data_IF_450668210534
#
_entry.id   IF_450668210534
#
_cell.length_a   1.000
_cell.length_b   1.000
_cell.length_c   1.000
_cell.angle_alpha   90.00
_cell.angle_beta   90.00
_cell.angle_gamma   90.00
#
_symmetry.space_group_name_H-M   'P 1'
#
loop_
_entity.id
_entity.type
_entity.pdbx_description
1 polymer ?
#
# COMPACT_ATOMS: atom_id res chain seq x y z
N UNK A 1 32.66 -13.08 14.31
CA UNK A 1 31.60 -12.59 13.01
C UNK A 1 30.55 -13.08 12.70
N UNK A 2 29.28 -13.05 13.18
CA UNK A 2 28.37 -14.07 13.52
C UNK A 2 27.55 -14.07 11.41
N UNK A 3 27.88 -15.11 10.83
CA UNK A 3 27.73 -14.80 9.46
C UNK A 3 25.60 -15.25 9.28
N UNK A 4 24.92 -14.45 8.81
CA UNK A 4 23.68 -14.63 8.43
C UNK A 4 23.22 -16.13 8.36
N UNK A 5 22.34 -16.06 9.16
CA UNK A 5 21.19 -17.76 9.26
C UNK A 5 20.79 -17.89 8.06
N UNK A 6 21.00 -18.89 7.21
CA UNK A 6 20.12 -18.96 6.14
C UNK A 6 19.34 -20.16 6.77
N UNK A 7 17.67 -20.16 6.07
CA UNK A 7 17.34 -21.01 6.31
C UNK A 7 16.01 -21.36 5.27
N UNK A 8 15.81 -22.71 4.85
CA UNK A 8 14.65 -22.92 3.72
C UNK A 8 13.49 -22.34 3.35
N UNK A 9 12.74 -22.63 2.99
CA UNK A 9 11.11 -21.99 2.57
C UNK A 9 10.90 -22.84 1.63
N UNK A 10 9.49 -23.61 2.00
CA UNK A 10 9.02 -24.41 1.32
C UNK A 10 7.49 -24.00 1.01
N UNK A 11 6.78 -23.94 -0.33
CA UNK A 11 5.89 -23.43 -0.46
C UNK A 11 5.05 -24.32 -1.42
N UNK A 12 4.16 -24.21 -1.46
CA UNK A 12 3.01 -25.71 -1.95
C UNK A 12 2.99 -24.60 -3.20
N UNK A 13 2.84 -24.40 -4.87
CA UNK A 13 2.05 -23.48 -5.44
C UNK A 13 1.66 -24.61 -6.89
N UNK A 14 0.56 -23.84 -7.59
CA UNK A 14 0.13 -24.38 -8.49
C UNK A 14 1.25 -24.73 -9.56
N UNK A 15 1.41 -25.92 -10.24
CA UNK A 15 2.58 -26.18 -11.32
C UNK A 15 2.81 -24.92 -12.65
N UNK A 16 1.64 -24.99 -12.96
CA UNK A 16 1.50 -24.01 -14.17
C UNK A 16 2.03 -22.95 -13.88
N UNK A 17 1.12 -22.57 -12.71
CA UNK A 17 1.52 -21.26 -12.44
C UNK A 17 2.85 -20.94 -11.75
N UNK A 18 3.72 -22.12 -11.21
CA UNK A 18 4.83 -21.66 -10.88
C UNK A 18 6.10 -21.69 -12.24
N UNK A 19 5.43 -22.01 -13.26
CA UNK A 19 6.34 -22.05 -14.46
C UNK A 19 5.97 -21.28 -15.30
N UNK A 20 5.35 -20.34 -15.38
CA UNK A 20 4.65 -18.89 -15.75
C UNK A 20 5.33 -18.06 -15.32
N UNK A 21 5.06 -17.67 -13.52
CA UNK A 21 6.43 -16.74 -12.70
C UNK A 21 7.78 -17.40 -12.75
N UNK A 22 8.05 -18.39 -13.10
CA UNK A 22 9.91 -18.51 -13.38
C UNK A 22 10.18 -17.87 -14.75
N UNK A 23 9.18 -18.20 -15.87
CA UNK A 23 9.45 -17.17 -17.17
C UNK A 23 9.51 -15.93 -17.30
N UNK A 24 8.68 -15.48 -16.43
CA UNK A 24 8.45 -13.71 -16.19
C UNK A 24 9.81 -13.33 -14.99
N UNK A 25 10.05 -13.85 -13.99
CA UNK A 25 11.14 -13.90 -13.37
C UNK A 25 12.70 -14.15 -14.30
N UNK A 26 12.96 -14.85 -15.30
CA UNK A 26 13.70 -15.22 -16.30
C UNK A 26 14.08 -13.91 -17.05
N UNK A 27 12.68 -13.33 -17.20
CA UNK A 27 12.81 -12.39 -18.37
C UNK A 27 13.09 -10.75 -17.76
N UNK A 28 12.83 -10.58 -16.44
CA UNK A 28 13.13 -9.59 -15.40
C UNK A 28 14.50 -10.24 -15.40
N UNK A 29 15.41 -11.11 -15.14
CA UNK A 29 16.68 -11.35 -15.30
C UNK A 29 16.97 -11.95 -13.55
N UNK A 30 15.90 -11.99 -12.96
CA UNK A 30 15.38 -12.33 -11.50
C UNK A 30 15.97 -14.10 -11.55
N UNK A 31 16.09 -14.11 -10.07
CA UNK A 31 16.08 -15.78 -9.67
C UNK A 31 15.18 -15.83 -8.73
N UNK A 32 13.97 -17.08 -8.74
CA UNK A 32 13.22 -17.45 -7.96
C UNK A 32 13.67 -16.69 -6.15
N UNK A 33 14.71 -16.81 -5.90
CA UNK A 33 15.46 -16.87 -4.42
C UNK A 33 14.92 -15.04 -4.69
N UNK A 34 16.03 -14.67 -5.60
CA UNK A 34 15.86 -13.08 -5.53
C UNK A 34 15.04 -12.58 -5.52
N UNK A 35 13.77 -12.74 -6.12
CA UNK A 35 12.54 -12.64 -6.35
C UNK A 35 12.15 -12.40 -4.79
N UNK A 36 12.00 -13.53 -4.16
CA UNK A 36 11.47 -13.94 -3.07
C UNK A 36 12.15 -13.04 -1.71
N UNK A 37 13.28 -13.05 -1.89
CA UNK A 37 14.34 -12.01 -0.65
C UNK A 37 13.77 -10.75 -1.34
N UNK A 38 13.83 -10.01 -2.45
CA UNK A 38 12.71 -8.54 -2.77
C UNK A 38 11.62 -8.44 -2.11
N UNK A 39 11.01 -9.37 -2.37
CA UNK A 39 9.31 -9.29 -1.83
C UNK A 39 8.86 -9.36 -0.14
N UNK A 40 9.79 -9.98 0.74
CA UNK A 40 10.27 -10.35 1.69
C UNK A 40 10.82 -9.07 2.49
N UNK A 41 12.10 -8.18 1.73
CA UNK A 41 12.66 -7.20 2.19
C UNK A 41 11.81 -5.80 2.01
N UNK A 42 10.75 -5.88 0.79
CA UNK A 42 9.55 -4.85 0.57
C UNK A 42 8.29 -4.39 2.27
N UNK A 43 8.18 -5.95 2.38
CA UNK A 43 7.10 -6.46 3.76
C UNK A 43 8.10 -5.59 4.70
N UNK A 44 9.18 -6.32 5.21
CA UNK A 44 9.66 -6.26 6.28
C UNK A 44 9.62 -4.69 6.32
N UNK A 45 10.11 -3.78 5.36
CA UNK A 45 10.51 -2.00 5.03
C UNK A 45 9.50 -1.48 5.85
N UNK A 46 7.89 -2.19 4.62
CA UNK A 46 6.87 -0.98 4.70
C UNK A 46 5.96 -1.83 5.39
N UNK A 47 5.69 -2.74 6.02
CA UNK A 47 4.82 -3.28 6.55
C UNK A 47 3.51 -3.55 6.00
N UNK A 48 3.30 -3.97 4.91
CA UNK A 48 2.27 -4.04 4.21
C UNK A 48 2.69 -4.94 3.09
N UNK A 49 1.41 -5.45 1.91
CA UNK A 49 2.00 -6.37 0.89
C UNK A 49 2.72 -5.21 0.12
N UNK A 50 3.63 -5.83 -1.00
CA UNK A 50 4.51 -4.83 -1.72
C UNK A 50 3.43 -5.10 -3.04
N UNK A 51 2.64 -4.79 -3.08
CA UNK A 51 1.68 -4.80 -4.02
C UNK A 51 0.37 -4.10 -3.73
N UNK A 52 -0.67 -3.24 -5.05
CA UNK A 52 -1.36 -2.40 -4.46
C UNK A 52 -2.66 -3.45 -4.07
N UNK A 53 -3.27 -3.55 -3.05
CA UNK A 53 -4.42 -3.86 -2.85
C UNK A 53 -5.30 -3.22 -3.32
N UNK A 54 -6.24 -3.30 -4.26
CA UNK A 54 -7.81 -1.97 -4.08
C UNK A 54 -8.08 -1.97 -2.92
N UNK A 55 -7.98 -2.46 -2.00
CA UNK A 55 -9.30 -1.67 -1.03
C UNK A 55 -7.70 -0.97 0.10
N UNK A 56 -6.50 -0.12 -0.48
CA UNK A 56 -5.59 0.46 0.33
C UNK A 56 -5.45 1.93 0.05
N UNK A 57 -6.24 2.54 -0.58
CA UNK A 57 -5.64 4.00 -0.84
C UNK A 57 -6.87 5.07 -0.32
N UNK A 58 -8.00 4.65 -0.22
CA UNK A 58 -9.33 5.37 -0.07
C UNK A 58 -10.46 4.80 0.45
N UNK A 59 -10.84 3.61 0.09
CA UNK A 59 -11.67 3.06 0.22
C UNK A 59 -12.13 2.19 1.76
N UNK A 60 -10.84 1.90 2.56
CA UNK A 60 -11.41 1.38 3.85
C UNK A 60 -12.71 2.03 4.63
N UNK A 61 -13.35 1.15 5.48
CA UNK A 61 -14.24 2.17 6.25
C UNK A 61 -13.75 2.97 7.01
N UNK A 62 -12.49 3.18 7.88
CA UNK A 62 -11.88 3.65 8.23
C UNK A 62 -11.43 5.07 7.73
N UNK A 63 -10.55 4.66 6.43
CA UNK A 63 -10.42 6.04 6.02
C UNK A 63 -11.88 6.79 5.31
N UNK A 64 -12.41 6.03 4.96
CA UNK A 64 -13.68 6.82 4.61
C UNK A 64 -14.49 8.17 5.96
N UNK A 65 -14.02 7.46 6.83
CA UNK A 65 -14.79 8.57 8.09
C UNK A 65 -13.69 9.47 8.45
N UNK A 66 -12.52 9.16 7.80
CA UNK A 66 -11.23 10.88 8.48
C UNK A 66 -11.40 11.26 7.09
N UNK A 67 -11.81 11.06 5.61
CA UNK A 67 -11.93 11.94 4.89
C UNK A 67 -13.43 12.56 4.36
N UNK A 68 -14.67 11.81 5.33
CA UNK A 68 -15.83 12.93 5.07
C UNK A 68 -15.59 13.47 6.34
N UNK A 69 -14.76 13.64 7.37
CA UNK A 69 -14.53 14.46 8.54
C UNK A 69 -14.14 16.02 8.23
N UNK A 70 -12.98 15.27 7.36
CA UNK A 70 -11.65 16.12 7.08
C UNK A 70 -12.96 17.11 5.52
N UNK A 71 -13.47 16.80 4.94
CA UNK A 71 -14.38 17.61 3.93
C UNK A 71 -15.56 18.07 4.57
N UNK A 72 -15.55 17.89 5.30
CA UNK A 72 -17.08 18.63 6.47
C UNK A 72 -16.65 19.85 7.10
N UNK A 73 -15.37 19.62 7.78
CA UNK A 73 -14.60 20.68 8.13
C UNK A 73 -13.87 22.28 7.12
N UNK A 74 -13.64 21.63 6.45
CA UNK A 74 -13.17 22.23 4.93
C UNK A 74 -14.55 23.15 4.82
N UNK A 75 -15.51 22.37 4.21
CA UNK A 75 -16.91 23.23 4.24
C UNK A 75 -17.23 23.88 5.23
N UNK A 76 -17.35 23.53 6.09
CA UNK A 76 -17.51 24.67 7.19
C UNK A 76 -16.72 25.79 7.25
N UNK A 77 -15.29 25.97 7.32
CA UNK A 77 -14.43 26.84 7.26
C UNK A 77 -14.78 27.71 6.29
N UNK A 78 -14.84 27.37 5.18
CA UNK A 78 -15.25 28.09 4.10
C UNK A 78 -16.85 28.90 4.23
N UNK A 79 -17.55 28.36 4.67
CA UNK A 79 -19.08 29.42 4.95
C UNK A 79 -18.85 30.19 5.94
N UNK A 80 -17.95 29.77 7.38
CA UNK A 80 -17.62 30.65 8.10
C UNK A 80 -16.97 31.89 7.21
N UNK A 81 -16.02 32.00 6.58
CA UNK A 81 -15.63 33.19 5.98
C UNK A 81 -16.14 33.63 4.98
N UNK A 82 -17.45 33.42 4.23
CA UNK A 82 -18.17 34.21 3.32
C UNK A 82 -19.01 34.33 4.18
N UNK A 83 -19.66 34.27 5.73
CA UNK A 83 -20.78 35.09 6.69
C UNK A 83 -20.23 35.95 7.06
N UNK A 84 -19.10 36.16 7.46
CA UNK A 84 -18.22 37.61 8.17
C UNK A 84 -17.95 38.84 7.50
N UNK A 85 -18.05 38.24 6.18
CA UNK A 85 -18.20 39.64 5.03
C UNK A 85 -19.52 40.27 5.27
N UNK A 86 -20.30 39.46 5.29
CA UNK A 86 -21.59 40.02 4.82
C UNK A 86 -22.18 41.02 6.05
N UNK A 87 -21.50 40.89 7.35
CA UNK A 87 -22.50 41.49 8.77
C UNK A 87 -20.80 43.16 8.97
N UNK A 88 -20.06 43.66 7.98
CA UNK A 88 -19.10 44.51 8.52
C UNK A 88 -20.00 45.81 7.35
N UNK A 89 -21.25 45.46 7.05
CA UNK A 89 -21.97 46.51 6.16
C UNK A 89 -22.74 47.03 6.64
N UNK A 90 -22.99 47.12 7.78
CA UNK A 90 -24.51 48.47 8.28
C UNK A 90 -23.93 48.65 9.88
#
# INVERSE_FOLDING_TARGET
MAGKKQTLLTVKMDADLKQQTETELRNLGLSYQTAITLFSQAIVKDGRLPFETPSDFFESEHNQVVVKSIIDDLIQCQKKSSSSLSQSQN
#
